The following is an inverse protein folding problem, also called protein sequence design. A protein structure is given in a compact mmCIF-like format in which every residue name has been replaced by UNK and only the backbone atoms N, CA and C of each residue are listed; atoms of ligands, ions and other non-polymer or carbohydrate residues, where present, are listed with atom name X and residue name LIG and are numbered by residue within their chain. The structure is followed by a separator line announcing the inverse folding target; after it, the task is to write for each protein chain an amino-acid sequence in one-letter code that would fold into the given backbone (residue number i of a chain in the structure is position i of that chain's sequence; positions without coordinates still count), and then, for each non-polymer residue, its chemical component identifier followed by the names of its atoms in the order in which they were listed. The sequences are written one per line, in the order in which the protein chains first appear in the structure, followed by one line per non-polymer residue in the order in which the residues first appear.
data_IF_933162294770
#
_entry.id   IF_933162294770
#
_cell.length_a   1.000
_cell.length_b   1.000
_cell.length_c   1.000
_cell.angle_alpha   90.00
_cell.angle_beta   90.00
_cell.angle_gamma   90.00
#
_symmetry.space_group_name_H-M   'P 1'
#
loop_
_entity.id
_entity.type
_entity.pdbx_description
1 polymer ?
#
# COMPACT_ATOMS: atom_id res chain seq x y z
N UNK A 1 10.87 20.49 -0.11
CA UNK A 1 10.96 19.50 -0.24
C UNK A 1 10.84 18.90 -1.91
N UNK A 2 10.72 17.64 -2.33
CA UNK A 2 10.57 17.26 -3.31
C UNK A 2 9.27 16.87 -3.77
N UNK A 3 8.68 17.06 -4.29
CA UNK A 3 6.83 16.32 -4.77
C UNK A 3 7.47 15.31 -5.37
N UNK A 4 6.80 14.01 -4.49
CA UNK A 4 6.82 13.07 -5.33
C UNK A 4 5.54 12.53 -5.42
N UNK A 5 5.97 11.60 -6.68
CA UNK A 5 4.22 10.98 -7.69
C UNK A 5 4.07 9.50 -6.75
N UNK A 6 3.08 9.40 -5.80
CA UNK A 6 2.91 8.15 -5.37
C UNK A 6 1.49 7.21 -6.19
N UNK A 7 1.78 6.42 -6.77
CA UNK A 7 0.69 5.22 -7.80
C UNK A 7 -0.25 4.56 -6.51
N UNK A 8 -1.18 4.67 -6.34
CA UNK A 8 -2.04 3.43 -5.19
C UNK A 8 -3.15 2.72 -5.95
N UNK A 9 -3.26 1.40 -5.90
CA UNK A 9 -3.91 0.64 -6.51
C UNK A 9 -5.09 0.83 -5.33
N UNK A 10 -6.13 0.49 -6.03
CA UNK A 10 -7.60 0.34 -5.35
C UNK A 10 -7.88 -0.53 -4.94
N UNK A 11 -8.49 -2.27 -5.56
CA UNK A 11 -8.70 -3.19 -5.06
C UNK A 11 -8.23 -3.64 -3.99
N UNK A 12 -8.65 -3.84 -2.50
CA UNK A 12 -7.66 -4.44 -1.57
C UNK A 12 -7.09 -3.21 -1.37
N UNK A 13 -6.57 -2.14 -1.69
CA UNK A 13 -5.30 -1.39 -1.07
C UNK A 13 -6.51 0.25 -0.97
N UNK A 14 -7.63 0.49 -1.26
CA UNK A 14 -8.45 1.65 -1.15
C UNK A 14 -9.76 1.12 -0.52
N UNK A 15 -10.64 0.23 -1.41
CA UNK A 15 -11.94 -0.33 -1.92
C UNK A 15 -11.47 -1.77 -0.71
N UNK A 16 -12.23 -2.41 -0.41
CA UNK A 16 -12.69 -3.92 0.07
C UNK A 16 -12.98 -4.68 -1.33
N UNK A 17 -11.97 -5.68 -1.68
CA UNK A 17 -12.47 -6.10 -3.08
C UNK A 17 -13.00 -7.35 -2.77
N UNK A 18 -11.50 -8.82 -2.54
CA UNK A 18 -11.96 -9.50 -1.67
C UNK A 18 -12.66 -10.18 -0.65
N UNK A 19 -12.52 -8.96 0.53
CA UNK A 19 -12.69 -9.48 1.73
C UNK A 19 -14.75 -9.14 1.52
N UNK A 20 -14.87 -7.92 0.76
CA UNK A 20 -16.35 -7.78 0.49
C UNK A 20 -17.52 -9.13 -0.11
N UNK A 21 -16.36 -9.43 -1.44
CA UNK A 21 -17.22 -10.83 -1.93
C UNK A 21 -17.15 -11.76 -0.87
N UNK A 22 -16.53 -12.29 0.05
CA UNK A 22 -16.31 -12.74 1.16
C UNK A 22 -17.67 -12.71 2.21
N UNK A 23 -17.70 -11.43 2.42
CA UNK A 23 -18.79 -11.24 3.46
C UNK A 23 -20.11 -11.29 2.82
N UNK A 24 -20.18 -10.75 1.34
CA UNK A 24 -21.77 -11.03 0.53
C UNK A 24 -22.02 -12.75 0.39
N UNK A 25 -21.30 -13.33 0.33
CA UNK A 25 -21.47 -14.53 0.15
C UNK A 25 -21.44 -15.62 1.34
N UNK A 26 -20.89 -15.01 2.18
CA UNK A 26 -21.57 -15.41 3.86
C UNK A 26 -22.75 -15.09 4.41
N UNK A 27 -22.94 -13.79 3.91
CA UNK A 27 -24.65 -13.10 3.98
C UNK A 27 -25.59 -14.26 3.28
N UNK A 28 -25.42 -14.72 2.02
CA UNK A 28 -26.23 -15.62 1.53
C UNK A 28 -26.24 -17.52 1.93
N UNK A 29 -24.83 -17.74 2.69
CA UNK A 29 -24.94 -18.83 3.40
C UNK A 29 -25.82 -19.13 4.27
N UNK A 30 -27.05 -20.22 4.71
CA UNK A 30 -27.45 -20.35 5.57
C UNK A 30 -26.63 -21.26 7.33
N UNK A 31 -26.64 -20.86 8.17
CA UNK A 31 -25.76 -20.97 9.55
C UNK A 31 -25.50 -22.42 9.45
N UNK A 32 -26.96 -23.37 8.59
CA UNK A 32 -26.82 -24.77 9.03
C UNK A 32 -26.63 -25.82 7.71
N UNK A 33 -26.10 -25.14 6.78
CA UNK A 33 -26.14 -26.03 5.78
C UNK A 33 -24.28 -25.75 5.06
N UNK A 34 -23.26 -24.67 5.25
CA UNK A 34 -22.34 -24.91 4.97
C UNK A 34 -21.09 -23.63 6.23
N UNK A 35 -19.95 -24.55 6.08
CA UNK A 35 -19.07 -23.64 6.71
C UNK A 35 -18.88 -22.46 5.96
N UNK A 36 -18.82 -21.27 6.89
CA UNK A 36 -18.39 -19.86 6.19
C UNK A 36 -17.32 -19.47 5.81
N UNK A 37 -16.99 -19.15 4.56
CA UNK A 37 -15.68 -18.82 3.79
C UNK A 37 -15.09 -17.54 4.67
N UNK A 38 -13.40 -18.11 4.89
CA UNK A 38 -12.77 -17.27 5.85
C UNK A 38 -11.71 -16.74 4.79
N UNK A 39 -11.48 -15.14 4.94
CA UNK A 39 -10.31 -14.40 4.30
C UNK A 39 -9.48 -14.86 4.11
N UNK A 40 -8.71 -15.20 5.55
CA UNK A 40 -7.20 -15.76 5.24
C UNK A 40 -6.95 -16.76 4.76
N UNK A 41 -8.22 -17.69 4.33
CA UNK A 41 -7.62 -18.69 3.14
C UNK A 41 -7.70 -18.64 1.89
N UNK A 42 -7.90 -17.33 1.45
CA UNK A 42 -7.51 -16.93 0.36
C UNK A 42 -5.90 -16.54 -0.47
N UNK A 43 -5.13 -17.91 -0.23
CA UNK A 43 -3.67 -17.65 -0.95
C UNK A 43 -3.37 -17.45 -1.82
N UNK A 44 -4.22 -17.47 -2.98
CA UNK A 44 -3.95 -17.19 -4.19
C UNK A 44 -4.57 -15.65 -4.69
N UNK A 45 -3.59 -14.50 -5.28
CA UNK A 45 -4.42 -13.60 -6.38
C UNK A 45 -5.26 -14.08 -7.68
N UNK A 46 -4.85 -15.03 -8.28
CA UNK A 46 -5.29 -16.21 -9.27
C UNK A 46 -6.43 -16.58 -8.90
N UNK A 47 -7.31 -17.56 -10.02
CA UNK A 47 -8.02 -18.47 -9.48
C UNK A 47 -7.31 -20.08 -9.16
N UNK A 48 -7.77 -20.61 -8.12
CA UNK A 48 -7.10 -21.72 -7.49
C UNK A 48 -8.26 -23.02 -6.95
N UNK A 49 -9.29 -23.15 -8.53
CA UNK A 49 -10.04 -23.86 -8.99
C UNK A 49 -10.55 -24.77 -7.22
N UNK A 50 -11.33 -23.13 -6.14
CA UNK A 50 -12.29 -23.81 -5.40
C UNK A 50 -13.19 -22.55 -4.85
N UNK A 51 -13.96 -22.63 -3.89
CA UNK A 51 -15.10 -22.20 -3.35
C UNK A 51 -14.51 -20.18 -3.21
N UNK A 52 -13.61 -19.98 -3.31
CA UNK A 52 -13.26 -18.59 -3.33
C UNK A 52 -12.93 -17.77 -4.60
N UNK A 53 -13.22 -18.52 -5.72
CA UNK A 53 -13.28 -18.13 -7.40
C UNK A 53 -14.84 -17.78 -7.75
N UNK A 54 -15.67 -18.15 -6.68
CA UNK A 54 -17.12 -17.04 -6.79
C UNK A 54 -16.60 -15.47 -7.11
N UNK A 55 -15.20 -15.11 -6.56
CA UNK A 55 -15.30 -13.54 -6.79
C UNK A 55 -14.86 -12.85 -7.94
N UNK A 56 -14.68 -13.65 -8.91
CA UNK A 56 -14.61 -13.34 -10.45
C UNK A 56 -16.06 -13.32 -10.66
N UNK A 57 -17.28 -13.47 -10.44
CA UNK A 57 -17.93 -13.60 -11.02
C UNK A 57 -19.00 -11.95 -10.43
N UNK A 58 -18.67 -11.81 -9.12
CA UNK A 58 -18.65 -10.42 -8.48
C UNK A 58 -18.25 -9.46 -9.29
N UNK A 59 -16.72 -9.33 -10.09
CA UNK A 59 -16.01 -8.70 -10.48
C UNK A 59 -16.76 -8.08 -11.88
N UNK A 60 -17.68 -9.00 -12.35
CA UNK A 60 -18.37 -9.07 -13.59
C UNK A 60 -20.26 -8.40 -13.37
N UNK A 61 -20.32 -8.10 -12.22
CA UNK A 61 -21.46 -7.04 -11.71
C UNK A 61 -21.04 -5.65 -11.54
N UNK A 62 -21.73 -4.89 -12.06
CA UNK A 62 -21.99 -3.42 -11.54
C UNK A 62 -22.38 -3.20 -10.17
N UNK A 63 -23.08 -3.54 -9.90
CA UNK A 63 -23.82 -4.03 -8.49
C UNK A 63 -22.59 -3.65 -7.39
N UNK A 64 -22.12 -4.71 -7.83
CA UNK A 64 -20.16 -4.79 -6.81
C UNK A 64 -19.85 -3.55 -6.70
N UNK A 65 -19.22 -2.85 -7.94
CA UNK A 65 -18.55 -1.74 -8.15
C UNK A 65 -19.72 -0.60 -7.06
N UNK A 66 -20.55 -0.97 -7.76
CA UNK A 66 -21.62 0.52 -7.01
C UNK A 66 -21.44 0.79 -5.59
N UNK A 67 -21.51 -0.73 -5.09
CA UNK A 67 -21.46 -1.11 -3.42
C UNK A 67 -20.14 -1.00 -2.86
N UNK A 68 -19.57 -0.81 -3.53
CA UNK A 68 -17.83 -1.65 -2.83
C UNK A 68 -17.77 -0.19 -1.84
N UNK A 69 -17.14 -1.59 -0.28
CA UNK A 69 -16.64 -0.43 0.63
C UNK A 69 -15.36 0.18 0.46
N UNK A 70 -15.53 1.54 1.01
CA UNK A 70 -14.08 1.89 1.18
C UNK A 70 -13.50 1.23 2.56
N UNK A 71 -12.13 0.87 2.15
CA UNK A 71 -11.22 0.24 3.53
C UNK A 71 -11.44 1.34 4.69
N UNK A 72 -11.41 1.16 5.60
CA UNK A 72 -11.78 2.18 6.87
C UNK A 72 -10.19 2.66 6.79
N UNK A 73 -10.03 4.40 7.29
CA UNK A 73 -9.17 5.04 6.72
C UNK A 73 -8.61 5.18 5.91
N UNK A 74 -8.79 4.49 4.51
CA UNK A 74 -8.26 5.21 2.97
C UNK A 74 -8.80 6.39 2.55
N UNK A 75 -9.53 7.11 3.34
CA UNK A 75 -9.87 8.59 2.64
C UNK A 75 -9.30 9.28 3.57
N UNK A 76 -8.64 9.23 4.98
CA UNK A 76 -7.67 9.94 5.41
C UNK A 76 -6.05 9.85 5.55
N UNK A 77 -5.73 8.46 4.78
CA UNK A 77 -4.71 7.58 4.04
C UNK A 77 -4.20 8.79 3.24
N UNK A 78 -5.54 8.77 2.02
CA UNK A 78 -4.79 9.59 0.65
C UNK A 78 -5.06 11.04 0.38
N UNK A 79 -6.01 11.95 1.97
CA UNK A 79 -6.14 13.13 2.01
C UNK A 79 -4.95 13.47 2.68
N UNK A 80 -4.17 12.38 3.66
CA UNK A 80 -2.42 12.74 4.45
C UNK A 80 -1.47 12.73 3.01
N UNK A 81 -1.34 12.10 2.23
CA UNK A 81 -0.41 11.93 1.09
C UNK A 81 -0.38 13.20 0.27
N UNK A 82 -1.91 13.52 0.21
CA UNK A 82 -1.64 15.20 -0.93
C UNK A 82 -1.28 16.24 0.43
N UNK A 83 -1.91 16.11 1.39
CA UNK A 83 -1.76 17.26 2.80
C UNK A 83 -0.17 17.41 2.55
N UNK A 84 0.76 16.05 2.67
CA UNK A 84 2.41 16.03 3.05
C UNK A 84 2.81 16.77 1.01
N UNK A 85 2.05 17.12 0.15
CA UNK A 85 2.15 17.99 -0.93
C UNK A 85 2.56 17.23 -2.21
N UNK A 86 2.64 16.05 -2.18
CA UNK A 86 2.86 14.70 -3.00
C UNK A 86 1.94 14.87 -4.45
N UNK A 87 1.96 14.42 -5.46
CA UNK A 87 1.44 13.96 -6.38
C UNK A 87 0.71 12.25 -6.42
N UNK A 88 -0.58 12.42 -5.74
CA UNK A 88 -1.55 10.63 -5.36
C UNK A 88 -1.98 10.46 -6.53
N UNK A 89 -1.81 9.38 -7.32
CA UNK A 89 -2.33 9.10 -8.75
C UNK A 89 -3.17 7.29 -8.11
N UNK A 90 -4.22 7.48 -8.34
CA UNK A 90 -5.05 6.01 -8.63
C UNK A 90 -4.72 5.39 -9.65
N UNK A 91 -4.00 4.22 -9.62
CA UNK A 91 -3.74 2.94 -10.78
C UNK A 91 -4.70 1.92 -10.43
N UNK A 92 -5.94 1.51 -11.28
CA UNK A 92 -6.69 0.66 -11.13
C UNK A 92 -6.96 -0.53 -12.09
N UNK A 93 -7.16 -1.61 -11.96
CA UNK A 93 -7.46 -2.70 -13.32
C UNK A 93 -8.87 -2.98 -12.96
N UNK A 94 -9.66 -2.71 -13.87
CA UNK A 94 -10.78 -3.59 -14.02
C UNK A 94 -11.50 -3.25 -15.41
N UNK A 95 -12.40 -4.34 -15.73
CA UNK A 95 -13.02 -4.65 -16.86
C UNK A 95 -13.71 -3.07 -17.37
N UNK A 96 -13.29 -2.20 -18.45
CA UNK A 96 -13.59 -1.06 -19.06
C UNK A 96 -15.12 -0.65 -18.87
N UNK A 97 -16.26 -1.47 -19.00
CA UNK A 97 -17.04 -1.26 -19.24
C UNK A 97 -17.86 -1.04 -17.91
N UNK A 98 -17.08 -1.46 -16.62
CA UNK A 98 -17.23 -0.68 -15.26
C UNK A 98 -16.39 0.84 -14.89
N UNK A 99 -15.81 1.39 -16.01
CA UNK A 99 -14.74 2.37 -15.91
C UNK A 99 -15.54 3.43 -15.20
N UNK A 100 -16.84 3.73 -16.12
CA UNK A 100 -17.64 5.12 -15.41
C UNK A 100 -17.76 4.87 -13.99
N UNK A 101 -18.07 3.90 -13.43
CA UNK A 101 -18.60 3.43 -12.08
C UNK A 101 -17.33 4.25 -11.21
N UNK A 102 -15.93 3.01 -11.49
CA UNK A 102 -15.39 3.07 -10.41
C UNK A 102 -14.32 4.43 -10.81
N UNK A 103 -14.98 5.58 -11.86
CA UNK A 103 -13.96 7.23 -11.58
C UNK A 103 -15.05 7.60 -10.90
N UNK A 104 -16.52 7.79 -11.09
CA UNK A 104 -17.21 8.20 -10.03
C UNK A 104 -17.13 8.22 -8.68
N UNK A 105 -16.70 6.47 -8.07
CA UNK A 105 -16.90 6.33 -7.06
C UNK A 105 -15.43 6.77 -6.18
N UNK A 106 -14.55 6.85 -6.75
CA UNK A 106 -13.21 7.46 -6.31
C UNK A 106 -13.84 8.92 -6.74
N UNK A 107 -14.25 9.40 -7.54
CA UNK A 107 -13.94 11.08 -7.46
C UNK A 107 -14.94 11.64 -6.19
N UNK A 108 -16.26 10.71 -5.85
CA UNK A 108 -16.60 10.96 -4.56
C UNK A 108 -15.90 10.89 -3.34
N UNK A 109 -15.46 9.03 -3.03
CA UNK A 109 -15.09 8.95 -2.11
C UNK A 109 -13.46 9.36 -1.38
N UNK A 110 -12.81 10.09 -3.02
CA UNK A 110 -10.85 10.42 -2.71
C UNK A 110 -11.09 11.64 -3.59
N UNK A 111 -11.50 12.84 -2.65
CA UNK A 111 -12.30 14.71 -3.58
C UNK A 111 -11.09 15.28 -3.21
N UNK A 112 -9.78 15.05 -2.47
CA UNK A 112 -8.23 15.43 -2.60
C UNK A 112 -8.01 14.60 -3.94
N UNK A 113 -8.47 13.67 -5.11
CA UNK A 113 -7.40 12.97 -5.81
C UNK A 113 -8.06 14.18 -7.28
N UNK A 114 -7.35 14.23 -7.90
CA UNK A 114 -7.40 15.10 -9.23
C UNK A 114 -7.90 14.05 -10.07
N UNK A 115 -9.37 14.43 -11.00
CA UNK A 115 -9.72 13.28 -11.94
C UNK A 115 -8.96 12.82 -12.09
N UNK A 116 -7.86 13.87 -13.24
CA UNK A 116 -6.88 13.83 -14.47
C UNK A 116 -5.95 12.99 -13.46
N UNK A 117 -5.87 12.38 -12.54
CA UNK A 117 -4.99 11.24 -11.83
C UNK A 117 -5.12 10.30 -11.71
N UNK A 118 -6.58 9.66 -11.95
CA UNK A 118 -7.12 8.17 -12.05
C UNK A 118 -6.99 7.76 -13.09
N UNK A 119 -6.14 6.88 -12.96
CA UNK A 119 -6.18 5.80 -14.48
C UNK A 119 -6.61 4.62 -14.55
N UNK A 120 -7.69 3.87 -15.45
CA UNK A 120 -8.25 2.52 -15.06
C UNK A 120 -7.45 1.73 -16.81
N UNK A 121 -6.57 0.77 -16.30
CA UNK A 121 -5.77 -0.06 -16.96
C UNK A 121 -5.08 -0.97 -16.23
N UNK A 122 -5.10 -2.28 -17.22
CA UNK A 122 -4.74 -3.34 -16.82
C UNK A 122 -3.07 -3.37 -17.11
N UNK A 123 -2.32 -2.51 -17.51
CA UNK A 123 -0.83 -2.26 -18.37
C UNK A 123 -0.36 -1.22 -16.95
N UNK A 124 -0.05 -1.64 -16.00
CA UNK A 124 0.45 -0.72 -15.12
C UNK A 124 1.99 -0.20 -15.43
N UNK A 125 2.75 -1.24 -16.17
CA UNK A 125 3.91 -1.33 -16.59
C UNK A 125 4.53 0.28 -17.62
N UNK A 126 3.41 0.78 -17.95
CA UNK A 126 3.30 1.92 -18.59
C UNK A 126 3.58 2.96 -17.76
N UNK A 127 3.11 2.91 -16.62
CA UNK A 127 3.03 4.34 -15.49
C UNK A 127 4.45 4.47 -15.04
N UNK A 128 5.09 5.55 -14.65
CA UNK A 128 6.80 6.20 -13.96
C UNK A 128 5.58 6.83 -12.84
N UNK A 129 6.42 6.46 -11.81
CA UNK A 129 6.17 6.89 -10.29
C UNK A 129 7.16 6.43 -9.05
N UNK A 130 6.78 7.76 -8.36
CA UNK A 130 8.57 7.55 -7.59
C UNK A 130 8.13 6.29 -6.39
N UNK A 131 7.09 5.92 -6.07
CA UNK A 131 6.20 5.37 -5.22
C UNK A 131 5.15 4.23 -5.80
N UNK A 132 5.32 2.85 -5.61
CA UNK A 132 3.48 2.27 -6.05
C UNK A 132 3.60 1.39 -4.66
N UNK A 133 1.80 1.75 -4.31
CA UNK A 133 1.57 0.66 -3.53
C UNK A 133 0.49 -0.20 -4.00
N UNK A 134 0.60 -1.47 -3.81
CA UNK A 134 -0.63 -2.77 -4.27
C UNK A 134 -0.09 -3.94 -3.62
N UNK A 135 -1.12 -4.58 -3.80
CA UNK A 135 -1.50 -5.86 -3.19
C UNK A 135 -0.74 -7.26 -3.79
N UNK A 136 -0.95 -7.03 -5.42
CA UNK A 136 -0.72 -7.39 -6.51
C UNK A 136 0.84 -7.87 -7.06
N UNK A 137 1.37 -8.74 -6.77
CA UNK A 137 2.72 -9.31 -6.73
C UNK A 137 3.26 -8.47 -7.84
N UNK A 138 2.61 -9.14 -8.94
CA UNK A 138 3.23 -8.99 -10.44
C UNK A 138 2.95 -7.56 -10.95
N UNK A 139 2.16 -6.64 -10.12
CA UNK A 139 2.34 -5.18 -10.30
C UNK A 139 3.43 -4.46 -10.24
N UNK A 140 4.08 -5.03 -9.31
CA UNK A 140 4.86 -4.75 -8.31
C UNK A 140 6.46 -5.26 -8.70
N UNK A 141 6.62 -6.78 -9.61
CA UNK A 141 7.63 -7.57 -9.59
C UNK A 141 7.43 -8.26 -10.80
N UNK A 142 8.66 -7.93 -11.49
CA UNK A 142 8.37 -9.14 -13.21
C UNK A 142 8.63 -7.96 -14.19
N UNK A 143 8.26 -8.64 -15.45
CA UNK A 143 8.38 -7.98 -16.85
C UNK A 143 7.42 -6.41 -17.29
N UNK A 144 6.14 -7.03 -15.82
CA UNK A 144 4.93 -6.31 -16.38
C UNK A 144 4.89 -5.35 -14.92
N UNK A 145 5.66 -5.10 -13.99
CA UNK A 145 6.04 -4.06 -13.25
C UNK A 145 5.66 -2.88 -13.23
N UNK A 146 5.18 -1.78 -12.67
CA UNK A 146 4.96 -0.66 -12.49
C UNK A 146 6.56 -0.05 -12.99
N UNK A 147 6.92 0.61 -13.33
CA UNK A 147 8.16 1.15 -13.62
C UNK A 147 8.19 2.26 -12.23
N UNK A 148 8.63 1.93 -11.04
CA UNK A 148 9.04 2.74 -9.96
C UNK A 148 10.17 1.81 -8.77
N UNK A 149 11.21 3.13 -8.15
CA UNK A 149 12.07 2.80 -7.81
C UNK A 149 11.77 2.10 -6.10
N UNK A 150 10.39 2.34 -5.69
CA UNK A 150 9.81 1.81 -4.22
C UNK A 150 9.11 1.11 -4.76
N UNK A 151 8.54 0.36 -5.09
CA UNK A 151 7.58 -1.01 -5.18
C UNK A 151 7.17 -1.36 -3.87
N UNK A 152 6.11 -1.17 -3.35
CA UNK A 152 5.97 -1.34 -1.95
C UNK A 152 4.56 -2.17 -2.02
N UNK A 153 4.45 -3.50 -1.43
CA UNK A 153 3.56 -4.46 -1.13
C UNK A 153 3.01 -4.04 -0.35
N UNK A 154 1.71 -4.21 -0.25
CA UNK A 154 0.21 -4.21 1.04
C UNK A 154 0.17 -4.95 1.17
N UNK A 155 0.60 -5.97 2.35
CA UNK A 155 0.14 -7.20 2.78
C UNK A 155 -1.38 -7.61 2.70
N UNK A 156 -1.42 -8.73 2.05
CA UNK A 156 -2.62 -9.89 2.29
C UNK A 156 -2.30 -11.07 2.10
N UNK A 157 -3.57 -12.00 2.53
CA UNK A 157 -3.71 -13.44 2.84
C UNK A 157 -2.51 -13.86 1.39
N UNK A 158 -2.99 -13.40 0.21
CA UNK A 158 -2.37 -14.39 -0.93
C UNK A 158 -0.96 -13.68 -1.51
N UNK A 159 -0.19 -12.92 -0.52
CA UNK A 159 0.96 -12.29 -0.64
C UNK A 159 1.70 -12.63 0.59
N UNK A 160 1.27 -13.41 1.51
CA UNK A 160 2.19 -13.50 2.91
C UNK A 160 3.03 -13.92 2.47
N UNK A 161 3.60 -15.12 1.30
CA UNK A 161 5.09 -16.01 1.16
C UNK A 161 5.66 -14.73 0.64
N UNK A 162 5.28 -14.23 -0.11
CA UNK A 162 6.09 -13.07 -1.12
C UNK A 162 7.59 -12.39 -0.33
N UNK A 163 8.43 -12.75 -0.96
CA UNK A 163 9.89 -11.80 -0.28
C UNK A 163 10.48 -11.11 -1.45
N UNK A 164 11.36 -9.86 -1.00
CA UNK A 164 12.01 -9.52 -1.78
C UNK A 164 11.32 -8.19 -2.51
N UNK A 165 10.32 -7.70 -1.72
CA UNK A 165 9.54 -6.39 -2.12
C UNK A 165 9.11 -6.01 -0.58
N UNK A 166 9.45 -5.05 -0.60
CA UNK A 166 9.65 -3.99 0.76
C UNK A 166 7.98 -4.18 0.98
N UNK A 167 7.49 -4.04 2.46
CA UNK A 167 5.93 -4.54 2.35
C UNK A 167 5.27 -3.79 3.36
N UNK A 168 4.18 -3.24 3.59
CA UNK A 168 3.81 -2.46 4.78
C UNK A 168 2.34 -3.47 5.24
N UNK A 169 1.90 -3.74 6.16
CA UNK A 169 0.77 -4.12 6.76
C UNK A 169 -0.67 -3.33 7.08
N UNK A 170 -0.50 -1.68 6.78
CA UNK A 170 -0.78 -0.74 7.20
C UNK A 170 -1.00 0.39 6.55
N UNK A 171 -1.86 1.78 6.51
CA UNK A 171 -1.19 2.81 6.06
C UNK A 171 -0.47 3.61 6.41
N UNK A 172 -0.57 3.45 7.83
CA UNK A 172 0.63 4.13 9.43
C UNK A 172 2.15 3.96 9.10
N UNK A 173 2.50 1.94 8.75
CA UNK A 173 3.69 2.24 7.84
C UNK A 173 4.30 3.04 6.48
N UNK A 174 3.15 3.08 5.57
CA UNK A 174 3.13 3.16 4.68
C UNK A 174 3.45 4.66 4.43
N UNK A 175 2.75 5.79 5.58
CA UNK A 175 3.30 6.91 5.30
C UNK A 175 4.38 7.46 6.08
N UNK A 176 4.97 6.38 6.95
CA UNK A 176 6.43 6.67 7.62
C UNK A 176 7.22 6.26 6.70
N UNK A 177 7.02 5.53 5.67
CA UNK A 177 8.26 4.99 4.93
C UNK A 177 8.19 5.81 4.00
N UNK A 178 6.89 6.68 3.06
CA UNK A 178 6.76 7.65 1.97
C UNK A 178 7.88 9.39 3.06
N UNK A 179 7.48 9.00 4.44
CA UNK A 179 8.29 10.29 4.72
C UNK A 179 10.25 9.91 5.51
N UNK A 180 10.38 8.62 5.08
CA UNK A 180 11.56 8.23 5.21
C UNK A 180 12.47 8.55 4.18
N UNK A 181 11.21 8.23 2.58
CA UNK A 181 12.02 8.01 1.39
C UNK A 181 12.00 9.45 0.90
N UNK A 182 11.58 10.65 1.52
CA UNK A 182 11.26 11.97 1.74
C UNK A 182 12.71 12.77 2.54
N UNK A 183 13.22 12.50 3.92
CA UNK A 183 14.19 12.79 4.39
C UNK A 183 15.47 12.17 3.73
N UNK A 184 15.44 10.87 3.50
CA UNK A 184 16.65 9.99 2.24
C UNK A 184 16.87 11.02 1.17
N UNK A 185 16.53 11.46 0.45
CA UNK A 185 16.09 12.30 -0.75
C UNK A 185 16.93 13.76 -0.07
N UNK A 186 16.26 13.76 0.77
CA UNK A 186 16.56 15.44 1.05
C UNK A 186 17.75 15.71 1.81
N UNK A 187 18.80 14.67 2.99
CA UNK A 187 19.95 14.76 3.22
C UNK A 187 20.89 13.84 2.01
N UNK A 188 20.28 14.03 0.90
CA UNK A 188 21.75 13.36 -0.29
C UNK A 188 22.11 12.08 -0.43
N UNK A 189 21.46 11.02 0.79
CA UNK A 189 22.31 9.74 0.79
C UNK A 189 21.47 8.79 -0.36
N UNK A 190 20.99 9.66 -1.83
CA UNK A 190 20.16 8.90 -2.75
C UNK A 190 19.37 8.23 -2.93
N UNK A 191 18.20 8.73 -3.83
CA UNK A 191 16.77 7.89 -4.08
C UNK A 191 17.21 6.71 -4.59
N UNK A 192 17.14 5.89 -3.80
CA UNK A 192 17.74 4.18 -3.74
C UNK A 192 17.22 3.39 -3.08
N UNK A 193 16.51 2.21 -3.06
CA UNK A 193 15.99 1.40 -2.60
C UNK A 193 16.49 0.79 -1.37
N UNK A 194 17.57 0.42 -1.97
CA UNK A 194 18.80 -0.35 -0.50
C UNK A 194 18.80 0.66 0.44
N UNK A 195 19.26 1.62 -0.09
CA UNK A 195 19.68 2.98 1.25
C UNK A 195 18.65 3.03 1.79
N UNK A 196 17.20 3.14 1.55
CA UNK A 196 15.77 3.39 2.33
C UNK A 196 16.06 2.36 3.01
N UNK A 197 15.91 1.05 2.65
CA UNK A 197 15.81 -0.29 3.79
C UNK A 197 17.03 -0.07 4.11
N UNK A 198 18.47 0.39 4.40
CA UNK A 198 19.05 0.64 5.10
C UNK A 198 18.79 1.09 6.28
N UNK A 199 18.24 2.70 5.90
CA UNK A 199 17.49 3.79 7.28
C UNK A 199 16.78 2.90 7.79
N UNK A 200 15.56 2.50 7.30
CA UNK A 200 14.75 1.60 8.20
C UNK A 200 15.30 0.86 9.04
N UNK A 201 16.47 0.21 8.56
CA UNK A 201 16.64 -1.47 9.21
C UNK A 201 17.30 -0.85 10.49
N UNK A 202 18.69 0.63 10.58
CA UNK A 202 19.05 0.44 11.07
C UNK A 202 18.73 1.54 12.27
N UNK A 203 16.83 2.09 12.04
CA UNK A 203 16.05 2.69 13.15
C UNK A 203 15.67 1.64 13.83
N UNK A 204 15.07 0.68 13.49
CA UNK A 204 15.03 -0.20 14.13
C UNK A 204 15.44 -1.04 14.97
N UNK A 205 16.75 -1.30 14.47
CA UNK A 205 17.60 -1.78 15.28
C UNK A 205 17.89 -1.10 16.88
N UNK A 206 17.93 0.45 16.33
CA UNK A 206 18.12 1.04 17.32
C UNK A 206 17.14 1.57 18.03
N UNK A 207 15.85 1.53 17.97
CA UNK A 207 14.33 1.37 18.86
C UNK A 207 14.64 0.23 19.56
N UNK A 208 15.33 -0.88 18.97
CA UNK A 208 15.08 -2.32 19.44
C UNK A 208 16.69 -2.19 21.11
N UNK A 209 17.41 -1.65 20.28
CA UNK A 209 18.65 -1.38 21.61
C UNK A 209 18.36 -0.25 22.77
N UNK A 210 17.79 -0.04 22.25
CA UNK A 210 16.89 1.89 23.22
C UNK A 210 16.00 0.53 24.09
N UNK A 211 15.34 0.19 23.92
CA UNK A 211 14.56 -1.19 25.20
C UNK A 211 15.42 -1.53 25.37
N UNK A 212 16.55 -1.94 25.25
CA UNK A 212 17.44 -3.02 26.25
C UNK A 212 18.67 -2.27 26.88
N UNK A 213 18.95 -0.90 27.27
CA UNK A 213 19.42 -0.52 27.74
C UNK A 213 19.20 0.17 28.97
N UNK A 214 17.77 -0.68 29.49
CA UNK A 214 17.77 -0.72 31.02
C UNK A 214 18.40 -1.87 31.70
N UNK A 215 19.44 -2.58 31.01
CA UNK A 215 20.18 -3.07 31.53
C UNK A 215 21.73 -3.22 30.99
N UNK A 216 22.50 -2.58 32.14
CA UNK A 216 24.00 -2.58 31.64
C UNK A 216 24.66 -3.48 30.24
N UNK A 217 24.60 -2.47 29.20
CA UNK A 217 26.13 -2.52 28.55
C UNK A 217 26.52 -1.21 27.75
N UNK A 218 28.20 -1.28 28.29
CA UNK A 218 28.36 0.09 27.26
C UNK A 218 28.62 0.39 25.90
N UNK A 219 28.09 0.79 25.12
CA UNK A 219 27.95 1.15 23.37
C UNK A 219 29.57 1.55 23.25
N UNK A 220 29.94 0.45 21.87
CA UNK A 220 30.75 1.43 20.71
C UNK A 220 29.95 2.16 20.22
N UNK A 221 30.08 3.77 20.57
CA UNK A 221 29.59 5.15 19.86
C UNK A 221 29.11 4.81 18.27
N UNK A 222 28.19 4.50 18.24
CA UNK A 222 27.30 5.31 17.10
C UNK A 222 26.31 6.01 17.78
N UNK A 223 26.20 6.84 16.94
CA UNK A 223 25.43 8.54 17.16
C UNK A 223 23.96 8.08 17.08
N UNK A 224 23.33 8.24 18.25
CA UNK A 224 21.83 7.42 18.36
C UNK A 224 21.22 8.71 16.84
N UNK A 225 20.03 8.06 16.98
CA UNK A 225 19.05 8.50 15.70
C UNK A 225 18.76 10.65 16.30
N UNK A 226 18.34 10.25 17.81
CA UNK A 226 18.32 11.67 18.31
C UNK A 226 19.44 12.73 18.69
N UNK A 227 20.77 11.92 18.73
CA UNK A 227 21.78 12.97 18.18
C UNK A 227 21.95 13.71 17.16
N UNK A 228 21.42 12.87 16.02
CA UNK A 228 21.90 13.03 14.60
C UNK A 228 20.76 14.35 14.68
N UNK A 229 19.57 14.01 15.00
CA UNK A 229 18.24 14.93 15.00
C UNK A 229 18.92 16.18 15.39
N UNK A 230 19.31 16.28 17.17
CA UNK A 230 19.46 17.07 17.88
C UNK A 230 20.44 18.42 17.25
N UNK A 231 21.41 17.66 16.63
CA UNK A 231 23.03 18.43 15.60
C UNK A 231 22.09 18.78 14.63
N UNK A 232 21.15 18.43 13.92
CA UNK A 232 20.50 18.99 13.03
C UNK A 232 19.42 20.47 13.18
N UNK A 233 18.32 20.08 14.77
CA UNK A 233 17.32 21.12 15.02
C UNK A 233 18.30 21.84 15.53
N UNK A 234 19.37 22.51 15.97
CA UNK A 234 20.46 23.34 16.01
C UNK A 234 21.14 24.55 15.38
N UNK A 235 20.94 23.61 14.07
CA UNK A 235 21.15 24.53 12.67
C UNK A 235 20.13 25.22 11.84
N UNK A 236 19.02 25.28 12.68
CA UNK A 236 18.41 25.80 11.63
C UNK A 236 17.34 26.99 12.47
N UNK A 237 18.03 28.62 13.00
CA UNK A 237 17.99 28.92 13.43
C UNK A 237 17.65 30.06 11.67
#
# INVERSE_FOLDING_TARGET
MRKLKIGLDCDDVLYKCNSYVIQLENLKRTTEQREMLDFDSLTSYEAADNELDIRFEYFKSREFYESQPVIEGAQAFVSELVGMGHDVFILTSIDSMYGDIRRQRISEDFPDVKSENVFISSRKDIFSVDIMLDDAVHNLQGERAVNTPFPILMKRPWNEDCRGIMSVLNYNEFIELVRYIEFSNYVGIGFNYNNVCNLIYVNEANKFYEQYEEEEAEPCRLISFEEMMKKYCTEMV
#
